data_IF_056127869416
#
_entry.id   IF_056127869416
#
_cell.length_a   1.000
_cell.length_b   1.000
_cell.length_c   1.000
_cell.angle_alpha   90.00
_cell.angle_beta   90.00
_cell.angle_gamma   90.00
#
_symmetry.space_group_name_H-M   'P 1'
#
loop_
_entity.id
_entity.type
_entity.pdbx_description
1 polymer ?
#
# COMPACT_ATOMS: atom_id res chain seq x y z
N UNK A 1 6.14 27.49 -9.05
CA UNK A 1 6.93 26.79 -9.76
C UNK A 1 7.27 25.84 -8.86
N UNK A 2 7.70 25.72 -7.94
CA UNK A 2 7.78 24.23 -7.31
C UNK A 2 7.13 22.97 -6.91
N UNK A 3 5.36 23.26 -6.82
CA UNK A 3 4.46 22.54 -6.91
C UNK A 3 4.44 21.76 -8.26
N UNK A 4 4.04 22.63 -9.37
CA UNK A 4 4.27 21.91 -10.64
C UNK A 4 5.34 20.65 -10.93
N UNK A 5 6.63 21.23 -10.79
CA UNK A 5 7.54 20.06 -10.54
C UNK A 5 7.44 18.81 -9.89
N UNK A 6 6.92 19.22 -8.56
CA UNK A 6 6.51 18.00 -7.63
C UNK A 6 5.87 17.10 -8.09
N UNK A 7 4.60 18.03 -8.62
CA UNK A 7 3.50 16.60 -9.26
C UNK A 7 4.21 15.64 -10.63
N UNK A 8 4.81 16.46 -11.11
CA UNK A 8 5.65 15.60 -12.33
C UNK A 8 6.54 14.42 -11.84
N UNK A 9 7.32 14.64 -11.00
CA UNK A 9 8.27 13.96 -10.02
C UNK A 9 7.45 12.29 -9.37
N UNK A 10 6.17 13.04 -8.96
CA UNK A 10 5.53 12.10 -8.17
C UNK A 10 4.82 11.35 -9.64
N UNK A 11 4.28 11.80 -9.93
CA UNK A 11 3.55 11.15 -11.62
C UNK A 11 4.68 10.18 -11.96
N UNK A 12 5.84 10.78 -11.81
CA UNK A 12 7.14 9.86 -12.74
C UNK A 12 7.50 8.90 -12.07
N UNK A 13 6.99 8.82 -10.79
CA UNK A 13 7.78 7.74 -10.15
C UNK A 13 6.45 6.51 -10.18
N UNK A 14 5.21 6.87 -9.96
CA UNK A 14 4.27 6.12 -10.09
C UNK A 14 4.10 5.46 -11.48
N UNK A 15 4.43 6.24 -12.40
CA UNK A 15 4.57 5.75 -13.44
C UNK A 15 5.91 4.23 -13.63
N UNK A 16 6.79 4.77 -13.01
CA UNK A 16 8.03 3.72 -12.94
C UNK A 16 7.93 2.43 -12.56
N UNK A 17 6.54 2.89 -11.11
CA UNK A 17 6.76 1.64 -10.24
C UNK A 17 5.80 0.84 -10.70
N UNK A 18 4.97 1.24 -11.79
CA UNK A 18 4.21 0.48 -12.62
C UNK A 18 4.37 -0.35 -13.69
N UNK A 19 5.16 0.33 -14.19
CA UNK A 19 6.04 -0.25 -15.16
C UNK A 19 7.09 -1.63 -14.96
N UNK A 20 7.89 -1.33 -13.84
CA UNK A 20 8.50 -1.73 -12.61
C UNK A 20 7.82 -3.47 -12.49
N UNK A 21 6.55 -3.17 -11.45
CA UNK A 21 5.44 -4.06 -10.88
C UNK A 21 4.96 -5.20 -12.35
N UNK A 22 4.00 -4.17 -13.15
CA UNK A 22 3.75 -4.96 -14.46
C UNK A 22 4.36 -5.63 -14.88
N UNK A 23 5.79 -5.40 -15.67
CA UNK A 23 7.19 -5.96 -15.98
C UNK A 23 7.33 -7.40 -14.96
N UNK A 24 7.87 -6.99 -13.47
CA UNK A 24 7.90 -8.06 -12.94
C UNK A 24 6.58 -9.52 -12.77
N UNK A 25 5.65 -8.63 -13.06
CA UNK A 25 4.44 -9.58 -13.21
C UNK A 25 4.61 -10.28 -14.24
N UNK A 26 4.91 -9.85 -15.06
CA UNK A 26 5.45 -10.67 -17.07
C UNK A 26 6.49 -11.72 -16.54
N UNK A 27 7.22 -11.60 -16.36
CA UNK A 27 8.30 -12.29 -15.68
C UNK A 27 8.09 -13.47 -15.00
N UNK A 28 7.55 -13.37 -14.49
CA UNK A 28 6.92 -14.47 -13.18
C UNK A 28 5.99 -15.29 -14.13
N UNK A 29 5.15 -14.96 -14.79
CA UNK A 29 4.25 -15.21 -15.88
C UNK A 29 5.76 -16.76 -16.30
N UNK A 30 6.51 -15.97 -17.20
CA UNK A 30 7.97 -16.35 -17.80
C UNK A 30 8.37 -17.66 -17.12
N UNK A 31 8.72 -17.54 -15.86
CA UNK A 31 9.51 -18.36 -14.69
C UNK A 31 8.11 -19.55 -14.45
N UNK A 32 7.15 -19.22 -14.75
CA UNK A 32 5.95 -20.35 -13.86
C UNK A 32 5.80 -20.06 -12.56
N UNK A 33 6.04 -19.44 -11.98
CA UNK A 33 6.78 -18.40 -10.33
C UNK A 33 4.81 -18.74 -9.84
N UNK A 34 3.96 -19.62 -10.09
CA UNK A 34 2.31 -18.72 -10.31
C UNK A 34 2.04 -18.03 -8.91
N UNK A 35 2.79 -18.69 -7.53
CA UNK A 35 2.34 -18.36 -5.97
C UNK A 35 2.06 -16.83 -6.23
N UNK A 36 3.18 -16.23 -6.82
CA UNK A 36 3.65 -14.82 -6.69
C UNK A 36 3.08 -14.63 -8.11
N UNK A 37 2.31 -14.32 -8.85
CA UNK A 37 1.84 -13.33 -10.23
C UNK A 37 1.06 -12.54 -9.17
N UNK A 38 -0.33 -12.99 -9.16
CA UNK A 38 -1.40 -12.60 -8.18
C UNK A 38 -0.50 -11.21 -7.50
N UNK A 39 -0.07 -11.06 -6.40
CA UNK A 39 0.89 -10.43 -5.79
C UNK A 39 1.17 -8.96 -6.54
N UNK A 40 1.92 -9.09 -8.04
CA UNK A 40 2.89 -8.30 -8.97
C UNK A 40 1.66 -7.81 -9.59
N UNK A 41 0.80 -8.33 -10.16
CA UNK A 41 -0.42 -7.55 -10.94
C UNK A 41 -1.63 -6.86 -10.12
N UNK A 42 -1.82 -7.59 -8.56
CA UNK A 42 -2.41 -6.75 -7.59
C UNK A 42 -1.64 -5.39 -7.06
N UNK A 43 -0.18 -5.31 -7.17
CA UNK A 43 0.74 -3.85 -6.82
C UNK A 43 0.65 -3.26 -7.65
N UNK A 44 0.37 -4.04 -9.29
CA UNK A 44 0.87 -3.18 -10.42
C UNK A 44 -0.75 -1.77 -10.23
N UNK A 45 -2.14 -2.90 -10.40
CA UNK A 45 -3.39 -2.34 -10.68
C UNK A 45 -3.82 -1.78 -9.24
N UNK A 46 -3.04 -1.83 -7.73
CA UNK A 46 -3.21 -0.06 -6.87
C UNK A 46 -2.10 0.71 -6.89
N UNK A 47 -1.07 0.94 -7.63
CA UNK A 47 -0.11 1.72 -8.54
C UNK A 47 -0.82 2.71 -9.31
N UNK A 48 -1.61 1.54 -10.42
CA UNK A 48 -2.37 2.54 -11.13
C UNK A 48 -3.62 3.12 -10.52
N UNK A 49 -4.03 2.29 -9.71
CA UNK A 49 -4.90 3.58 -9.23
C UNK A 49 -4.80 4.34 -8.62
N UNK A 50 -3.39 4.28 -7.83
CA UNK A 50 -3.16 5.88 -7.32
C UNK A 50 -2.71 6.49 -8.30
N UNK A 51 -2.55 6.18 -9.52
CA UNK A 51 -1.89 7.08 -10.90
C UNK A 51 -3.59 7.94 -11.27
N UNK A 52 -4.31 7.08 -11.30
CA UNK A 52 -5.57 8.12 -11.29
C UNK A 52 -6.00 9.41 -10.27
N UNK A 53 -5.65 8.75 -8.83
CA UNK A 53 -6.27 9.20 -7.90
C UNK A 53 -5.06 10.44 -7.00
N UNK A 54 -3.68 10.51 -7.50
CA UNK A 54 -2.64 11.30 -6.80
C UNK A 54 -2.82 12.67 -6.95
N UNK A 55 -3.93 13.12 -7.58
CA UNK A 55 -4.15 14.69 -8.01
C UNK A 55 -5.15 14.66 -6.88
N UNK A 56 -6.20 14.24 -7.26
CA UNK A 56 -7.17 14.04 -5.09
C UNK A 56 -6.74 13.89 -4.43
N UNK A 57 -5.58 13.03 -3.66
CA UNK A 57 -5.37 12.57 -2.67
C UNK A 57 -4.20 14.20 -2.29
N UNK A 58 -3.36 14.50 -3.54
CA UNK A 58 -2.54 15.67 -3.63
C UNK A 58 -1.41 15.24 -2.36
N UNK A 59 -0.80 13.93 -2.81
CA UNK A 59 0.99 13.11 -2.63
C UNK A 59 1.52 14.12 -2.66
N UNK A 60 2.53 14.02 -1.94
CA UNK A 60 3.50 14.85 -1.61
C UNK A 60 4.76 13.23 -2.12
N UNK A 61 6.17 14.37 -2.17
CA UNK A 61 7.20 13.27 -2.12
C UNK A 61 7.77 12.36 -1.71
N UNK A 62 7.83 13.00 0.23
CA UNK A 62 7.71 11.98 0.92
C UNK A 62 7.01 10.78 0.90
N UNK A 63 5.39 11.18 1.26
CA UNK A 63 4.99 10.11 1.36
C UNK A 63 4.76 9.41 0.04
N UNK A 64 5.06 9.71 -0.98
CA UNK A 64 4.98 8.71 -1.63
C UNK A 64 6.18 7.51 -2.00
N UNK A 65 7.45 8.01 -1.38
CA UNK A 65 9.00 7.39 -1.57
C UNK A 65 8.51 6.25 0.05
N UNK A 66 7.81 7.12 0.79
CA UNK A 66 7.17 5.94 1.60
C UNK A 66 6.15 4.51 1.79
N UNK A 67 6.04 4.98 0.54
CA UNK A 67 4.37 4.45 0.34
C UNK A 67 5.25 3.21 -0.23
N UNK A 68 6.29 3.40 -1.36
CA UNK A 68 6.92 2.59 -2.27
C UNK A 68 8.22 1.62 -1.84
N UNK A 69 8.48 2.67 -0.37
CA UNK A 69 9.63 2.09 0.15
C UNK A 69 8.40 0.60 1.25
N UNK A 70 6.99 0.98 1.83
CA UNK A 70 6.14 -0.11 2.19
C UNK A 70 6.13 -1.03 1.19
N UNK A 71 5.68 -0.90 -0.05
CA UNK A 71 5.54 -1.99 -1.21
C UNK A 71 6.73 -2.81 -1.55
N UNK A 72 8.03 -2.51 -1.05
CA UNK A 72 8.99 -2.68 -0.98
C UNK A 72 9.38 -3.91 -0.21
N UNK A 73 9.00 -3.93 1.06
CA UNK A 73 9.01 -3.76 2.37
C UNK A 73 8.20 -5.37 2.04
N UNK A 74 6.85 -5.40 1.66
CA UNK A 74 6.08 -6.43 1.31
C UNK A 74 6.60 -7.51 0.73
N UNK A 75 6.95 -7.15 -0.74
CA UNK A 75 7.30 -7.88 -1.49
C UNK A 75 8.86 -8.62 -1.11
N UNK A 76 9.29 -8.50 -0.27
CA UNK A 76 10.62 -9.00 -0.07
C UNK A 76 9.99 -10.90 0.71
N UNK A 77 8.90 -10.27 1.35
CA UNK A 77 7.82 -12.00 1.69
C UNK A 77 9.37 -12.29 3.04
N UNK A 78 9.47 -11.63 4.02
CA UNK A 78 10.45 -12.21 4.96
C UNK A 78 9.70 -12.58 6.02
N UNK A 79 8.62 -13.23 5.56
CA UNK A 79 7.65 -13.54 7.05
C UNK A 79 8.50 -14.96 7.55
N UNK A 80 8.22 -15.23 8.38
CA UNK A 80 8.85 -15.86 9.52
C UNK A 80 10.51 -15.41 10.12
N UNK A 81 10.83 -14.67 9.55
CA UNK A 81 11.87 -13.86 9.80
C UNK A 81 11.92 -12.83 11.61
N UNK A 82 12.82 -12.66 11.81
CA UNK A 82 12.67 -11.89 13.31
C UNK A 82 13.96 -10.72 13.25
N UNK A 83 13.70 -9.47 13.65
CA UNK A 83 14.80 -8.73 13.02
C UNK A 83 14.62 -8.05 14.65
N UNK A 84 15.80 -7.28 15.50
CA UNK A 84 15.63 -6.93 16.55
C UNK A 84 14.98 -7.75 17.93
N UNK A 85 14.52 -8.75 17.70
CA UNK A 85 13.25 -9.61 18.21
C UNK A 85 12.22 -9.32 17.98
N UNK A 86 11.63 -8.54 16.40
CA UNK A 86 10.42 -8.35 16.45
C UNK A 86 10.20 -9.24 15.05
N UNK A 87 9.04 -10.14 15.34
CA UNK A 87 8.30 -10.65 13.91
C UNK A 87 8.60 -9.92 12.63
N UNK A 88 9.29 -10.32 11.46
CA UNK A 88 8.87 -9.32 10.23
C UNK A 88 7.25 -8.63 10.11
N UNK A 89 6.45 -9.71 10.11
CA UNK A 89 5.28 -9.66 10.02
C UNK A 89 4.57 -8.83 10.45
N UNK A 90 4.54 -8.03 11.49
CA UNK A 90 4.68 -7.12 12.63
C UNK A 90 4.91 -5.68 12.48
N UNK A 91 6.73 -6.05 11.93
CA UNK A 91 7.10 -4.53 10.95
C UNK A 91 6.63 -4.31 9.94
N UNK A 92 6.06 -5.37 8.90
CA UNK A 92 5.52 -4.93 7.49
C UNK A 92 3.72 -4.25 7.50
N UNK A 93 3.18 -5.08 8.97
CA UNK A 93 1.87 -4.35 8.65
C UNK A 93 1.96 -3.08 9.40
N UNK A 94 2.81 -3.01 10.38
CA UNK A 94 3.16 -1.79 11.19
C UNK A 94 3.54 -0.96 9.87
N UNK A 95 4.34 -1.06 9.37
CA UNK A 95 4.77 0.32 8.18
C UNK A 95 3.62 0.27 6.92
N UNK A 96 2.36 -0.74 6.86
CA UNK A 96 1.74 -0.89 5.60
C UNK A 96 0.12 0.35 6.15
N UNK A 97 0.08 -0.04 7.41
CA UNK A 97 -0.96 0.98 8.47
C UNK A 97 -0.72 2.17 8.31
N UNK A 98 0.48 2.13 8.45
CA UNK A 98 1.19 4.16 9.17
C UNK A 98 1.13 4.72 7.40
N UNK A 99 2.07 4.03 6.71
CA UNK A 99 1.71 4.52 5.25
C UNK A 99 0.15 5.08 5.11
N UNK A 100 -0.49 3.98 4.96
CA UNK A 100 -2.12 4.62 4.78
C UNK A 100 -2.73 5.65 5.59
N UNK A 101 -2.04 5.35 6.85
CA UNK A 101 -2.65 7.32 7.85
C UNK A 101 -2.04 8.02 7.15
N UNK A 102 -0.83 8.31 6.69
CA UNK A 102 -0.43 9.30 5.45
C UNK A 102 -1.04 9.57 4.88
N UNK A 103 -1.11 8.91 4.00
CA UNK A 103 -2.49 8.80 2.90
C UNK A 103 -3.27 9.50 3.15
N UNK A 104 -4.31 8.97 4.23
CA UNK A 104 -5.77 9.39 4.32
C UNK A 104 -5.30 11.06 5.60
N UNK A 105 -4.28 11.06 5.84
CA UNK A 105 -4.03 12.35 6.66
C UNK A 105 -4.16 13.40 5.38
N UNK A 106 -3.28 13.03 4.34
CA UNK A 106 -2.76 14.19 3.20
C UNK A 106 -3.92 14.25 2.78
N UNK A 107 -5.01 13.37 2.16
CA UNK A 107 -6.32 13.37 1.43
C UNK A 107 -7.53 14.68 2.30
N UNK A 108 -7.51 14.13 3.28
CA UNK A 108 -8.46 14.46 4.52
C UNK A 108 -8.30 15.97 4.51
N UNK A 109 -7.03 16.28 4.75
CA UNK A 109 -6.31 17.89 5.31
C UNK A 109 -6.23 18.71 4.11
N UNK A 110 -6.11 18.07 2.50
CA UNK A 110 -6.02 18.71 1.68
C UNK A 110 -7.78 18.98 1.06
N UNK A 111 -8.65 18.19 1.59
CA UNK A 111 -9.76 18.20 1.30
C UNK A 111 -10.61 19.05 2.58
N UNK A 112 -10.33 18.94 3.34
CA UNK A 112 -10.68 20.24 4.13
C UNK A 112 -10.71 21.45 4.46
N UNK A 113 -9.20 21.59 3.82
CA UNK A 113 -8.73 22.97 4.13
C UNK A 113 -9.06 24.04 4.11
N UNK A 114 -9.99 24.30 3.40
CA UNK A 114 -11.06 25.74 3.53
C UNK A 114 -11.87 25.52 4.96
N UNK A 115 -12.35 24.87 5.89
CA UNK A 115 -12.44 24.88 7.07
C UNK A 115 -11.94 24.95 8.86
N UNK A 116 -10.20 25.09 7.87
CA UNK A 116 -9.40 25.13 9.14
C UNK A 116 -9.62 23.74 10.12
N UNK A 117 -9.25 23.10 9.31
CA UNK A 117 -10.06 21.91 10.67
C UNK A 117 -8.52 21.43 11.37
N UNK A 118 -9.18 21.02 12.78
CA UNK A 118 -8.22 20.56 13.54
C UNK A 118 -7.21 19.76 13.66
N UNK A 119 -5.46 19.96 13.39
CA UNK A 119 -5.17 18.68 12.86
C UNK A 119 -5.18 17.25 13.85
N UNK A 120 -5.81 17.46 15.14
CA UNK A 120 -5.92 16.19 15.73
C UNK A 120 -7.30 15.66 15.61
N UNK A 121 -8.04 16.05 14.89
CA UNK A 121 -9.35 15.49 14.36
C UNK A 121 -9.15 14.31 13.18
N UNK A 122 -8.20 15.41 12.24
CA UNK A 122 -7.67 14.60 10.99
C UNK A 122 -7.01 13.48 11.18
N UNK A 123 -6.05 13.69 12.19
CA UNK A 123 -4.91 12.39 12.59
C UNK A 123 -5.58 11.34 13.50
N UNK A 124 -6.43 11.42 13.80
CA UNK A 124 -7.44 10.73 14.65
C UNK A 124 -8.29 9.95 13.43
N UNK A 125 -9.18 10.79 12.94
CA UNK A 125 -10.03 10.30 11.86
C UNK A 125 -8.91 9.57 10.84
N UNK A 126 -8.14 9.51 10.54
CA UNK A 126 -7.01 9.36 9.41
C UNK A 126 -6.56 8.02 10.17
N UNK A 127 -6.12 7.83 11.22
CA UNK A 127 -5.82 6.56 11.90
C UNK A 127 -7.44 5.66 11.97
N UNK A 128 -8.48 6.28 12.27
CA UNK A 128 -10.11 4.93 12.03
C UNK A 128 -9.64 4.75 10.87
N UNK A 129 -9.95 5.42 10.02
CA UNK A 129 -10.17 4.42 8.87
C UNK A 129 -9.26 3.93 8.09
N UNK A 130 -7.42 4.29 8.80
CA UNK A 130 -6.57 3.42 8.14
C UNK A 130 -6.85 1.78 9.18
N UNK A 131 -7.26 2.24 10.49
CA UNK A 131 -7.42 0.80 11.46
C UNK A 131 -8.83 0.06 10.50
N UNK A 132 -9.96 0.50 10.00
CA UNK A 132 -10.92 -0.06 9.23
C UNK A 132 -10.52 -0.22 8.28
N UNK A 133 -9.90 -0.09 7.16
CA UNK A 133 -8.85 -0.45 6.28
C UNK A 133 -8.56 -1.49 6.45
N UNK A 134 -7.35 -1.46 7.24
CA UNK A 134 -6.73 -2.83 7.71
C UNK A 134 -7.35 -4.12 8.08
N UNK A 135 -8.55 -3.24 9.06
CA UNK A 135 -9.00 -4.74 9.65
C UNK A 135 -9.88 -5.12 8.52
N UNK A 136 -10.53 -4.39 7.44
CA UNK A 136 -11.30 -5.42 6.13
C UNK A 136 -10.38 -5.63 5.86
N UNK A 137 -9.27 -5.83 5.07
CA UNK A 137 -8.06 -6.66 4.67
C UNK A 137 -8.27 -7.97 5.54
N UNK A 138 -7.96 -8.00 6.68
CA UNK A 138 -7.71 -9.48 8.12
C UNK A 138 -9.07 -10.38 7.63
N UNK A 139 -10.19 -9.43 7.69
CA UNK A 139 -11.40 -10.16 7.71
C UNK A 139 -11.34 -10.92 6.51
N UNK A 140 -11.21 -10.47 5.58
CA UNK A 140 -11.34 -10.88 3.83
C UNK A 140 -10.40 -12.23 3.23
N UNK A 141 -9.23 -11.91 4.23
CA UNK A 141 -8.36 -13.01 4.09
C UNK A 141 -8.63 -14.17 4.89
N UNK A 142 -9.02 -14.10 6.59
CA UNK A 142 -9.55 -14.93 7.48
C UNK A 142 -11.20 -15.46 6.51
N UNK A 143 -11.61 -14.76 6.18
CA UNK A 143 -12.73 -15.39 5.27
C UNK A 143 -12.72 -16.03 4.30
N UNK A 144 -11.14 -15.63 3.63
CA UNK A 144 -11.05 -16.40 1.78
C UNK A 144 -10.69 -17.90 3.02
N UNK A 145 -9.82 -17.88 3.90
CA UNK A 145 -9.17 -18.69 4.76
C UNK A 145 -10.17 -19.47 4.61
N UNK A 146 -10.94 -19.31 5.18
CA UNK A 146 -12.21 -20.36 6.34
C UNK A 146 -13.29 -20.88 5.16
N UNK A 147 -13.00 -20.14 3.81
CA UNK A 147 -14.02 -20.78 2.85
C UNK A 147 -13.10 -21.94 1.76
N UNK A 148 -11.95 -21.50 1.83
CA UNK A 148 -11.00 -22.35 0.74
C UNK A 148 -9.88 -23.22 0.97
N UNK A 149 -10.06 -23.62 2.38
CA UNK A 149 -9.34 -24.50 3.11
C UNK A 149 -8.20 -24.68 3.22
N UNK A 150 -7.28 -23.32 2.45
CA UNK A 150 -5.70 -23.39 1.83
C UNK A 150 -5.14 -22.05 2.65
N UNK A 151 -4.27 -21.47 3.22
CA UNK A 151 -3.46 -21.00 4.13
C UNK A 151 -3.63 -19.27 3.59
N UNK A 152 -4.30 -18.81 2.71
CA UNK A 152 -3.90 -17.91 1.85
C UNK A 152 -5.08 -16.62 1.46
N UNK A 153 -6.30 -17.23 2.09
CA UNK A 153 -7.01 -16.45 1.51
C UNK A 153 -7.97 -15.85 0.05
N UNK A 154 -8.42 -15.66 -0.18
CA UNK A 154 -8.94 -14.99 -1.84
C UNK A 154 -8.30 -14.98 -2.52
N UNK A 155 -6.73 -14.11 -2.14
CA UNK A 155 -5.78 -13.36 -3.08
C UNK A 155 -4.78 -14.19 -2.90
N UNK A 156 -4.24 -15.32 -2.27
CA UNK A 156 -3.50 -15.75 -1.90
C UNK A 156 -2.17 -15.57 -1.85
N UNK A 157 -2.24 -14.40 -0.10
CA UNK A 157 -1.46 -14.09 -0.29
C UNK A 157 -0.50 -14.35 1.12
N UNK A 158 -0.74 -15.97 1.73
CA UNK A 158 -0.35 -16.60 2.11
C UNK A 158 -0.91 -16.14 3.73
N UNK A 159 -0.48 -17.11 4.88
CA UNK A 159 -0.66 -17.23 6.10
C UNK A 159 -0.23 -15.98 6.83
N UNK A 160 -1.08 -14.80 7.22
CA UNK A 160 -0.28 -14.13 8.48
C UNK A 160 -0.30 -14.80 9.35
#
# INVERSE_FOLDING_TARGET
MKKSTEKKIIKWIIISSFIFFFSWGLYTILTKNYEIIFDKFFTAALILTVLFLYKKINLNIPITIFSLFTLTLHHLKLYGNFYFGIPFDRIMHFTAGFTLVLIFYQFLYHSERKKNPSKWKISFLSILIAAGAASMIEIVEFAGYSFLGHGEGILFYGTG
#
